data_IF_715084988409
#
_entry.id   IF_715084988409
#
_cell.length_a   1.000
_cell.length_b   1.000
_cell.length_c   1.000
_cell.angle_alpha   90.00
_cell.angle_beta   90.00
_cell.angle_gamma   90.00
#
_symmetry.space_group_name_H-M   'P 1'
#
loop_
_entity.id
_entity.type
_entity.pdbx_description
1 polymer ?
#
# COMPACT_ATOMS: atom_id res chain seq x y z
N UNK A 1 8.59 10.78 -16.32
CA UNK A 1 8.17 9.40 -15.97
C UNK A 1 8.61 8.82 -17.00
N UNK A 2 9.96 8.13 -16.66
CA UNK A 2 10.44 7.38 -17.15
C UNK A 2 10.08 5.97 -17.14
N UNK A 3 9.80 5.26 -19.02
CA UNK A 3 9.16 3.89 -18.82
C UNK A 3 9.46 3.06 -17.93
N UNK A 4 10.75 3.15 -17.31
CA UNK A 4 11.39 1.79 -16.17
C UNK A 4 10.19 2.29 -15.03
N UNK A 5 9.66 3.61 -14.32
CA UNK A 5 9.10 3.91 -13.22
C UNK A 5 7.54 3.36 -13.60
N UNK A 6 7.47 3.53 -14.50
CA UNK A 6 5.81 3.21 -15.34
C UNK A 6 5.74 1.91 -14.93
N UNK A 7 6.88 0.95 -15.03
CA UNK A 7 6.36 -0.28 -15.29
C UNK A 7 6.40 -0.80 -13.87
N UNK A 8 7.38 -0.55 -13.05
CA UNK A 8 7.70 -0.47 -11.48
C UNK A 8 6.33 -0.49 -10.64
N UNK A 9 5.53 0.51 -11.19
CA UNK A 9 4.06 1.22 -10.86
C UNK A 9 3.76 -0.03 -10.99
N UNK A 10 3.41 -0.72 -11.94
CA UNK A 10 2.25 -1.48 -12.87
C UNK A 10 2.80 -2.71 -12.09
N UNK A 11 3.98 -3.24 -11.63
CA UNK A 11 4.37 -4.60 -10.95
C UNK A 11 4.32 -4.54 -9.72
N UNK A 12 4.40 -3.39 -9.06
CA UNK A 12 3.98 -3.39 -7.22
C UNK A 12 2.60 -3.66 -7.23
N UNK A 13 1.99 -2.44 -8.37
CA UNK A 13 0.06 -2.57 -7.80
C UNK A 13 -0.36 -3.91 -8.05
N UNK A 14 -0.03 -4.63 -9.27
CA UNK A 14 -0.06 -5.86 -9.17
C UNK A 14 0.19 -6.80 -8.22
N UNK A 15 1.66 -6.87 -7.47
CA UNK A 15 1.77 -8.05 -6.55
C UNK A 15 1.06 -7.65 -5.57
N UNK A 16 0.91 -6.42 -4.78
CA UNK A 16 -0.03 -6.04 -4.14
C UNK A 16 -1.68 -6.48 -4.59
N UNK A 17 -2.11 -6.35 -5.48
CA UNK A 17 -3.46 -7.27 -5.83
C UNK A 17 -2.95 -8.37 -5.51
N UNK A 18 -2.26 -9.20 -5.86
CA UNK A 18 -2.58 -10.45 -5.66
C UNK A 18 -2.25 -10.91 -4.27
N UNK A 19 -1.01 -10.16 -3.73
CA UNK A 19 -0.68 -10.31 -2.00
C UNK A 19 -2.69 -10.30 -0.84
N UNK A 20 -3.16 -9.04 -1.18
CA UNK A 20 -4.28 -8.55 -0.80
C UNK A 20 -5.66 -9.76 -1.09
N UNK A 21 -5.49 -9.91 -2.87
CA UNK A 21 -7.19 -10.92 -2.98
C UNK A 21 -6.91 -11.92 -2.82
N UNK A 22 -5.43 -12.82 -3.08
CA UNK A 22 -5.03 -13.90 -3.09
C UNK A 22 -4.89 -14.63 -1.53
N UNK A 23 -3.55 -14.04 -1.55
CA UNK A 23 -3.01 -14.51 -0.47
C UNK A 23 -3.52 -14.23 0.95
N UNK A 24 -4.03 -12.84 1.20
CA UNK A 24 -4.53 -12.85 2.77
C UNK A 24 -5.67 -13.39 2.95
N UNK A 25 -6.75 -13.35 2.24
CA UNK A 25 -7.92 -14.03 2.17
C UNK A 25 -7.93 -15.63 2.47
N UNK A 26 -6.71 -16.12 1.45
CA UNK A 26 -6.53 -17.73 2.14
C UNK A 26 -5.87 -17.59 3.31
N UNK A 27 -4.85 -16.90 3.94
CA UNK A 27 -4.99 -17.16 5.03
C UNK A 27 -5.70 -17.24 6.01
N UNK A 28 -6.28 -16.13 6.15
CA UNK A 28 -7.68 -16.04 7.09
C UNK A 28 -8.67 -17.58 6.65
N UNK A 29 -8.73 -17.75 5.68
CA UNK A 29 -10.08 -19.05 5.24
C UNK A 29 -9.13 -20.50 6.09
N UNK A 30 -8.18 -20.46 5.59
CA UNK A 30 -7.74 -21.37 6.39
C UNK A 30 -7.65 -21.16 7.72
N UNK A 31 -7.62 -20.39 8.62
CA UNK A 31 -7.52 -20.27 9.93
C UNK A 31 -5.68 -19.90 10.54
N UNK A 32 -4.65 -19.75 9.86
CA UNK A 32 -3.57 -19.24 10.01
C UNK A 32 -2.64 -18.45 11.36
N UNK A 33 -3.59 -17.91 10.88
CA UNK A 33 -3.55 -16.32 12.04
C UNK A 33 -4.10 -16.22 12.90
N UNK A 34 -5.79 -16.51 12.82
CA UNK A 34 -6.72 -16.45 14.19
C UNK A 34 -7.45 -17.01 13.77
N UNK A 35 -8.51 -17.87 15.03
CA UNK A 35 -9.19 -18.63 15.35
C UNK A 35 -10.32 -17.83 16.12
N UNK A 36 -11.75 -17.15 15.32
CA UNK A 36 -12.97 -16.36 15.81
C UNK A 36 -13.73 -17.18 17.15
N UNK A 37 -13.99 -16.72 18.18
CA UNK A 37 -14.68 -17.69 19.01
C UNK A 37 -16.56 -17.50 19.13
N UNK A 38 -16.72 -18.50 17.80
CA UNK A 38 -17.90 -18.61 17.53
C UNK A 38 -18.22 -20.39 16.89
N UNK A 39 -19.37 -20.93 16.65
CA UNK A 39 -19.95 -22.21 16.96
C UNK A 39 -19.48 -22.89 15.56
N UNK A 40 -18.88 -22.05 14.80
CA UNK A 40 -18.02 -22.26 13.43
C UNK A 40 -16.88 -21.69 12.92
N UNK A 41 -16.24 -21.25 13.26
CA UNK A 41 -15.04 -20.18 13.02
C UNK A 41 -14.59 -20.35 11.48
N UNK A 42 -14.54 -21.71 11.08
CA UNK A 42 -14.46 -22.01 9.74
C UNK A 42 -15.36 -21.13 8.87
N UNK A 43 -16.51 -21.23 9.27
CA UNK A 43 -17.01 -21.08 7.86
C UNK A 43 -17.87 -19.57 8.51
N UNK A 44 -17.59 -18.99 9.39
CA UNK A 44 -18.10 -17.31 9.55
C UNK A 44 -16.50 -16.73 9.02
N UNK A 45 -15.34 -17.51 8.91
CA UNK A 45 -14.02 -17.08 8.04
C UNK A 45 -14.18 -16.69 7.00
N UNK A 46 -14.78 -17.95 6.27
CA UNK A 46 -14.84 -18.22 4.92
C UNK A 46 -16.15 -16.98 4.20
N UNK A 47 -16.83 -17.03 4.87
CA UNK A 47 -18.01 -15.99 4.60
C UNK A 47 -17.66 -14.39 4.67
N UNK A 48 -17.41 -14.48 6.02
CA UNK A 48 -16.59 -12.74 6.15
C UNK A 48 -15.37 -12.86 5.37
N UNK A 49 -14.29 -13.50 4.92
CA UNK A 49 -13.19 -13.56 4.07
C UNK A 49 -13.71 -12.89 2.15
N UNK A 50 -14.55 -13.46 2.06
CA UNK A 50 -15.40 -13.82 0.68
C UNK A 50 -16.14 -12.39 0.44
N UNK A 51 -16.92 -11.76 1.28
CA UNK A 51 -17.33 -10.34 1.38
C UNK A 51 -16.86 -8.94 2.07
N UNK A 52 -16.78 -9.21 3.46
CA UNK A 52 -16.39 -7.94 3.97
C UNK A 52 -15.22 -7.62 4.17
N UNK A 53 -14.34 -8.76 4.09
CA UNK A 53 -12.70 -8.59 3.59
C UNK A 53 -12.26 -7.87 2.27
N UNK A 54 -13.18 -8.36 1.35
CA UNK A 54 -12.98 -8.12 0.05
C UNK A 54 -13.52 -6.84 -0.24
N UNK A 55 -14.75 -6.25 0.41
CA UNK A 55 -14.80 -4.98 0.43
C UNK A 55 -13.75 -4.07 1.12
N UNK A 56 -13.38 -4.55 2.32
CA UNK A 56 -12.34 -3.73 2.99
C UNK A 56 -10.94 -3.63 2.19
N UNK A 57 -10.77 -4.75 1.38
CA UNK A 57 -9.16 -4.92 0.58
C UNK A 57 -9.36 -3.97 -0.29
N UNK A 58 -10.60 -3.76 -1.23
CA UNK A 58 -10.98 -3.16 -2.45
C UNK A 58 -10.53 -1.55 -1.97
N UNK A 59 -11.37 -1.24 -1.24
CA UNK A 59 -11.31 0.09 -0.46
C UNK A 59 -9.44 0.74 -0.47
N UNK A 60 -9.28 -0.01 0.68
CA UNK A 60 -7.93 -0.05 0.75
C UNK A 60 -6.87 0.06 -0.48
N UNK A 61 -6.62 -1.07 -1.12
CA UNK A 61 -6.46 -1.19 -2.91
C UNK A 61 -6.59 -0.21 -3.35
N UNK A 62 -7.59 0.72 -3.89
CA UNK A 62 -8.19 1.36 -4.40
C UNK A 62 -7.43 2.70 -4.30
N UNK A 63 -7.30 2.98 -3.10
CA UNK A 63 -7.05 4.07 -2.20
C UNK A 63 -5.66 4.30 -2.52
N UNK A 64 -4.75 3.56 -2.32
CA UNK A 64 -3.24 3.16 -2.09
C UNK A 64 -3.18 3.22 -3.53
N UNK A 65 -3.40 2.77 -4.59
CA UNK A 65 -2.84 2.74 -5.60
C UNK A 65 -3.32 4.21 -6.30
N UNK A 66 -4.71 4.43 -6.33
CA UNK A 66 -4.65 6.44 -6.43
C UNK A 66 -3.75 7.05 -6.06
N UNK A 67 -3.54 7.13 -4.28
CA UNK A 67 -2.52 7.92 -3.88
C UNK A 67 -1.14 8.17 -4.45
N UNK A 68 -0.63 7.14 -5.00
CA UNK A 68 0.34 6.36 -5.06
C UNK A 68 1.06 6.97 -6.80
N UNK A 69 0.02 6.96 -7.85
CA UNK A 69 -0.45 7.34 -9.19
C UNK A 69 -0.39 8.95 -9.40
N UNK A 70 -1.50 9.21 -8.13
CA UNK A 70 -1.04 11.12 -8.19
C UNK A 70 0.09 10.94 -7.26
N UNK A 71 0.76 10.45 -6.51
CA UNK A 71 1.87 11.12 -6.02
C UNK A 71 3.02 11.35 -7.20
N UNK A 72 3.19 9.95 -8.18
CA UNK A 72 3.75 9.71 -8.97
C UNK A 72 3.73 10.96 -10.65
N UNK A 73 2.24 11.30 -10.68
CA UNK A 73 2.04 12.72 -11.49
C UNK A 73 2.29 14.19 -11.10
N UNK A 74 2.56 14.18 -9.84
CA UNK A 74 2.47 15.08 -9.40
C UNK A 74 3.99 15.71 -9.06
N UNK A 75 4.67 14.64 -8.67
CA UNK A 75 6.24 14.37 -8.95
C UNK A 75 6.67 14.73 -10.11
N UNK A 76 6.48 14.00 -11.10
CA UNK A 76 6.57 14.26 -12.59
C UNK A 76 6.33 15.71 -13.15
N UNK A 77 5.13 16.62 -12.74
CA UNK A 77 5.23 17.74 -13.28
C UNK A 77 6.26 18.57 -12.23
N UNK A 78 6.61 18.19 -10.91
CA UNK A 78 7.50 19.17 -9.88
C UNK A 78 8.47 19.82 -10.65
N UNK A 79 8.45 20.88 -10.49
CA UNK A 79 9.47 22.11 -10.92
C UNK A 79 10.61 22.44 -9.83
N UNK A 80 10.88 21.94 -8.72
CA UNK A 80 11.70 21.79 -8.07
C UNK A 80 12.90 22.01 -7.84
N UNK A 81 13.33 23.42 -7.44
CA UNK A 81 14.86 23.27 -8.11
C UNK A 81 15.29 23.98 -6.74
N UNK A 82 15.14 24.45 -5.63
CA UNK A 82 15.26 24.68 -4.64
C UNK A 82 15.35 23.88 -3.55
N UNK A 83 16.65 23.67 -2.16
CA UNK A 83 16.41 23.05 -1.16
C UNK A 83 14.60 22.92 -0.66
N UNK A 84 14.25 23.90 -0.13
CA UNK A 84 12.88 24.75 0.55
C UNK A 84 11.81 24.19 -0.15
N UNK A 85 12.05 23.83 -1.58
CA UNK A 85 10.48 23.82 -2.68
C UNK A 85 10.66 21.64 -2.47
N UNK A 86 11.77 21.14 -2.23
CA UNK A 86 11.94 19.64 -2.03
C UNK A 86 11.67 19.63 -0.37
N UNK A 87 11.86 20.09 0.45
CA UNK A 87 11.38 20.27 1.39
C UNK A 87 9.97 20.42 1.65
N UNK A 88 8.58 21.00 0.97
CA UNK A 88 7.35 21.11 0.69
C UNK A 88 6.72 20.01 0.13
N UNK A 89 7.55 19.21 -0.80
CA UNK A 89 7.02 17.79 -1.34
C UNK A 89 7.45 17.02 -0.38
N UNK A 90 8.21 17.04 0.61
CA UNK A 90 8.19 16.19 1.89
C UNK A 90 6.82 15.71 2.34
N UNK A 91 6.25 17.35 2.94
CA UNK A 91 4.93 17.63 3.66
C UNK A 91 4.44 16.85 2.48
N UNK A 92 3.97 17.48 0.97
CA UNK A 92 2.99 16.52 0.32
C UNK A 92 3.22 15.31 0.37
N UNK A 93 4.09 14.31 0.10
CA UNK A 93 4.10 13.15 -0.02
C UNK A 93 3.83 12.04 1.59
N UNK A 94 3.62 12.87 2.74
CA UNK A 94 3.23 12.98 4.06
C UNK A 94 1.56 12.87 4.35
N UNK A 95 1.26 13.90 3.12
CA UNK A 95 -0.70 14.32 3.07
C UNK A 95 -1.26 13.22 2.66
N UNK A 96 -0.26 12.89 1.06
CA UNK A 96 -0.63 11.82 0.26
C UNK A 96 -0.77 10.23 1.19
N UNK A 97 0.38 9.97 1.77
CA UNK A 97 0.34 8.99 2.89
C UNK A 97 -0.27 9.04 3.79
N UNK A 98 -0.81 9.61 4.43
CA UNK A 98 -1.83 9.53 5.50
C UNK A 98 -2.99 9.21 4.59
N UNK A 99 -3.67 9.31 3.62
CA UNK A 99 -4.98 9.13 2.66
C UNK A 99 -5.44 7.56 3.25
N UNK A 100 -4.25 6.94 2.40
CA UNK A 100 -4.49 5.30 2.73
C UNK A 100 -4.37 4.64 3.53
N UNK A 101 -3.13 5.16 4.72
CA UNK A 101 -3.59 4.63 6.23
C UNK A 101 -4.90 5.21 7.13
N UNK A 102 -5.71 6.48 6.61
CA UNK A 102 -7.36 6.59 6.92
C UNK A 102 -7.82 5.67 6.90
N UNK A 103 -8.17 5.29 5.35
CA UNK A 103 -8.99 4.32 4.74
C UNK A 103 -8.76 3.15 5.39
N UNK A 104 -7.80 2.58 6.02
CA UNK A 104 -7.72 1.37 6.73
C UNK A 104 -8.72 1.71 7.98
N UNK A 105 -8.43 2.63 8.77
CA UNK A 105 -9.42 2.84 9.94
C UNK A 105 -10.86 3.02 9.39
N UNK A 106 -11.42 3.54 8.26
CA UNK A 106 -12.63 3.73 7.51
C UNK A 106 -13.12 1.85 7.38
N UNK A 107 -12.02 1.70 6.70
CA UNK A 107 -12.16 0.08 6.20
C UNK A 107 -12.70 -1.04 7.19
N UNK A 108 -12.23 -0.71 8.67
CA UNK A 108 -11.90 -1.90 9.56
C UNK A 108 -13.19 -1.02 10.23
N UNK A 109 -13.35 -0.05 10.62
CA UNK A 109 -14.41 0.29 11.55
C UNK A 109 -15.97 0.20 10.94
N UNK A 110 -15.72 0.29 9.38
CA UNK A 110 -16.91 0.30 9.06
C UNK A 110 -17.81 -0.78 8.19
N UNK A 111 -16.83 -1.82 8.01
CA UNK A 111 -16.79 -3.12 6.95
C UNK A 111 -16.24 -4.36 7.85
N UNK A 112 -15.68 -4.44 8.51
CA UNK A 112 -14.90 -5.62 9.74
C UNK A 112 -15.89 -5.62 10.64
N UNK A 113 -17.07 -7.02 10.56
CA UNK A 113 -18.05 -7.45 11.79
C UNK A 113 -17.16 -8.34 12.77
N UNK A 114 -16.18 -9.10 12.28
CA UNK A 114 -15.36 -9.58 13.41
C UNK A 114 -14.44 -9.11 14.33
N UNK A 115 -14.49 -8.55 15.41
CA UNK A 115 -13.82 -8.21 16.54
C UNK A 115 -12.14 -8.13 16.71
N UNK A 116 -12.10 -9.91 16.61
CA UNK A 116 -10.59 -10.51 16.82
C UNK A 116 -9.79 -10.19 15.84
N UNK A 117 -10.49 -10.83 14.70
CA UNK A 117 -9.30 -10.27 13.44
C UNK A 117 -8.77 -8.55 13.19
N UNK A 118 -9.00 -7.43 13.94
CA UNK A 118 -9.01 -6.55 13.82
C UNK A 118 -7.73 -5.78 13.63
N UNK A 119 -7.21 -6.46 14.34
CA UNK A 119 -5.76 -6.55 14.84
C UNK A 119 -4.77 -6.69 13.47
N UNK A 120 -4.74 -8.08 13.69
CA UNK A 120 -4.38 -8.54 12.28
C UNK A 120 -4.51 -8.47 10.99
N UNK A 121 -5.64 -7.81 10.64
CA UNK A 121 -6.24 -7.26 9.25
C UNK A 121 -5.70 -5.82 9.38
N UNK A 122 -5.76 -4.90 10.44
CA UNK A 122 -4.76 -3.94 10.45
C UNK A 122 -3.09 -4.10 10.12
N UNK A 123 -2.79 -4.92 10.93
CA UNK A 123 -1.32 -5.19 10.30
C UNK A 123 -1.24 -5.54 9.36
N UNK A 124 -1.54 -6.42 8.54
CA UNK A 124 -1.79 -6.94 6.56
C UNK A 124 -2.22 -5.22 5.95
N UNK A 125 -3.14 -4.66 6.55
CA UNK A 125 -3.35 -4.01 5.81
C UNK A 125 -2.28 -2.34 5.92
N UNK A 126 -1.22 -2.36 7.11
CA UNK A 126 -0.64 -1.78 6.62
C UNK A 126 0.63 -2.13 6.17
N UNK A 127 1.00 -3.57 6.00
CA UNK A 127 1.78 -4.09 5.13
C UNK A 127 1.66 -3.70 3.80
N UNK A 128 0.29 -3.55 3.52
CA UNK A 128 -0.08 -3.60 2.20
C UNK A 128 0.17 -1.96 1.99
N UNK A 129 -0.19 -0.96 2.55
CA UNK A 129 0.00 0.82 2.10
C UNK A 129 1.59 0.68 1.94
N UNK A 130 2.58 -0.14 3.31
CA UNK A 130 4.41 -0.21 3.16
C UNK A 130 4.49 -0.40 1.25
N UNK A 131 3.66 -1.99 1.12
CA UNK A 131 4.26 -2.12 -0.53
C UNK A 131 3.31 -1.19 -1.27
N UNK A 132 2.41 -1.00 -1.39
CA UNK A 132 1.41 -0.30 -2.29
C UNK A 132 1.97 1.20 -2.73
N UNK A 133 1.69 1.98 -1.75
CA UNK A 133 2.37 3.35 -1.45
C UNK A 133 3.74 3.72 -1.35
N UNK A 134 3.93 3.19 -0.08
CA UNK A 134 5.72 3.41 0.26
C UNK A 134 6.80 2.93 -0.82
N UNK A 135 6.93 1.79 -1.07
CA UNK A 135 8.06 0.76 -1.81
C UNK A 135 8.01 1.44 -3.14
N UNK A 136 6.68 1.78 -3.92
CA UNK A 136 6.76 2.04 -5.21
C UNK A 136 6.93 3.74 -5.03
N UNK A 137 6.65 4.29 -4.37
CA UNK A 137 7.20 5.80 -4.47
C UNK A 137 8.84 5.56 -4.33
N UNK A 138 9.01 4.85 -3.43
CA UNK A 138 10.48 5.60 -2.73
C UNK A 138 11.57 4.89 -4.00
N UNK A 139 10.76 3.81 -4.64
CA UNK A 139 11.25 3.09 -6.14
C UNK A 139 11.05 4.08 -7.44
N UNK A 140 9.72 4.66 -7.74
CA UNK A 140 9.50 5.30 -8.72
C UNK A 140 8.54 6.60 -8.64
N UNK A 141 9.57 7.16 -7.54
CA UNK A 141 9.11 8.86 -7.71
C UNK A 141 10.06 9.41 -8.93
N UNK A 142 9.62 9.42 -9.92
CA UNK A 142 10.53 10.47 -10.80
C UNK A 142 11.56 11.82 -10.40
N UNK A 143 12.23 11.82 -10.70
CA UNK A 143 13.14 13.45 -11.42
C UNK A 143 13.45 14.18 -9.82
N UNK A 144 13.79 15.39 -9.72
CA UNK A 144 14.46 15.80 -8.13
C UNK A 144 13.53 15.71 -7.26
N UNK A 145 12.59 15.06 -7.14
CA UNK A 145 11.80 14.94 -5.86
C UNK A 145 12.22 13.27 -5.87
N UNK A 146 13.13 12.76 -6.15
CA UNK A 146 13.40 10.88 -5.80
C UNK A 146 13.96 10.81 -5.00
N UNK A 147 14.13 11.52 -4.31
CA UNK A 147 14.21 10.96 -2.54
C UNK A 147 13.47 11.69 -1.68
N UNK A 148 12.40 12.44 -2.15
CA UNK A 148 11.02 12.31 -1.56
C UNK A 148 11.09 11.38 -0.08
N UNK A 149 10.07 10.57 -0.62
CA UNK A 149 10.04 9.05 0.10
C UNK A 149 11.14 8.88 1.10
N UNK A 150 10.52 8.83 2.31
CA UNK A 150 11.34 8.22 3.61
C UNK A 150 12.22 7.17 3.31
N UNK A 151 13.71 7.03 3.16
CA UNK A 151 14.52 5.39 2.99
C UNK A 151 14.21 5.40 1.46
N UNK A 152 13.96 6.30 1.01
CA UNK A 152 13.86 6.05 -0.74
C UNK A 152 15.29 5.99 -1.47
N UNK A 153 16.48 6.38 -0.86
CA UNK A 153 17.64 6.31 -0.90
C UNK A 153 18.85 5.22 -0.73
N UNK A 154 18.27 4.61 0.32
CA UNK A 154 18.63 3.41 0.50
C UNK A 154 18.00 2.73 -0.14
N UNK A 155 16.34 2.68 -0.23
CA UNK A 155 16.45 1.62 -1.56
C UNK A 155 16.29 1.20 -2.70
N UNK A 156 16.83 2.68 -3.10
CA UNK A 156 17.31 2.86 -4.44
C UNK A 156 18.89 2.76 -4.42
N UNK A 157 19.80 2.41 -3.74
CA UNK A 157 21.05 1.67 -3.85
C UNK A 157 21.02 0.38 -3.52
N UNK A 158 19.94 0.02 -2.74
CA UNK A 158 19.84 -1.78 -2.99
C UNK A 158 19.46 -2.20 -4.14
N UNK A 159 17.84 -1.64 -4.80
CA UNK A 159 17.76 -1.95 -6.38
C UNK A 159 19.11 -1.64 -7.05
N UNK A 160 19.92 -0.54 -7.62
CA UNK A 160 20.94 -0.85 -8.41
C UNK A 160 21.76 -1.57 -8.37
N UNK A 161 22.22 -2.45 -6.65
CA UNK A 161 22.93 -3.67 -6.86
C UNK A 161 22.63 -4.68 -7.84
N UNK A 162 21.12 -4.84 -7.61
CA UNK A 162 20.61 -6.02 -8.35
C UNK A 162 19.84 -5.40 -10.09
N UNK A 163 20.59 -4.48 -10.49
CA UNK A 163 20.59 -4.07 -11.80
C UNK A 163 18.80 -3.55 -12.38
N UNK A 164 18.20 -3.34 -10.80
CA UNK A 164 16.25 -3.06 -11.25
C UNK A 164 16.61 -1.78 -11.95
N UNK A 165 17.20 -0.82 -10.96
CA UNK A 165 17.45 0.97 -11.37
C UNK A 165 18.51 1.58 -11.83
N UNK A 166 18.99 2.49 -12.72
CA UNK A 166 19.53 2.57 -13.60
C UNK A 166 19.84 4.42 -12.55
#
# INVERSE_FOLDING_TARGET
>A
MKTGEIIRVIIFSLLGAIFMFAVQPLIYKQGLLWEPNVQNPEAALEAWASGEYMAAATCVFAISVFSTILWCVLAAKSKAHRPDEIKQWSLWWWILGLIPILSIGVAIGLLNSILEVRWSLAILFVLDILMLFWLTTATSTPGLVMYTPPLGRQMRDVLRKFGVVE
#
